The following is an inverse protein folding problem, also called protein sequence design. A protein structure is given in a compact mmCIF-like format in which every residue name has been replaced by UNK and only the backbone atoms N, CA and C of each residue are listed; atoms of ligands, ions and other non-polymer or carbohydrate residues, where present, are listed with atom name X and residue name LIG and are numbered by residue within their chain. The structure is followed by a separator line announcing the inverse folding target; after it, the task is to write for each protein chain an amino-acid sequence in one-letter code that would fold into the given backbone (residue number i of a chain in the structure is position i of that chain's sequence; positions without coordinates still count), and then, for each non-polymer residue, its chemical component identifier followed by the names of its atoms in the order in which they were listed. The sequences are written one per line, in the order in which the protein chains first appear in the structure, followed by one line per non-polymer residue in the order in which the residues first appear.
data_IF_523637110217
#
_entry.id   IF_523637110217
#
_cell.length_a   1.000
_cell.length_b   1.000
_cell.length_c   1.000
_cell.angle_alpha   90.00
_cell.angle_beta   90.00
_cell.angle_gamma   90.00
#
_symmetry.space_group_name_H-M   'P 1'
#
loop_
_entity.id
_entity.type
_entity.pdbx_description
1 polymer ?
#
# COMPACT_ATOMS: atom_id res chain seq x y z
N UNK A 1 11.07 12.22 54.49
CA UNK A 1 11.54 13.01 52.64
C UNK A 1 12.10 11.78 52.00
N UNK A 2 13.05 11.24 52.44
CA UNK A 2 13.37 10.29 51.21
C UNK A 2 12.64 8.70 50.78
N UNK A 3 12.00 8.80 51.37
CA UNK A 3 10.31 7.34 50.99
C UNK A 3 9.83 7.72 49.96
N UNK A 4 9.21 9.22 50.05
CA UNK A 4 8.67 9.69 49.00
C UNK A 4 8.98 10.60 48.11
N UNK A 5 10.41 10.71 47.81
CA UNK A 5 11.00 11.28 47.20
C UNK A 5 11.62 10.04 46.10
N UNK A 6 11.66 8.77 46.54
CA UNK A 6 11.89 7.12 45.85
C UNK A 6 10.38 6.84 45.50
N UNK A 7 9.81 7.32 45.99
CA UNK A 7 8.12 6.82 45.44
C UNK A 7 8.12 7.91 44.16
N UNK A 8 8.20 9.06 44.52
CA UNK A 8 8.10 9.93 43.26
C UNK A 8 8.94 9.35 41.72
N UNK A 9 10.70 9.21 42.31
CA UNK A 9 11.08 8.74 41.42
C UNK A 9 10.39 7.53 40.42
N UNK A 10 9.82 6.21 41.60
CA UNK A 10 9.67 5.58 40.51
C UNK A 10 7.79 5.62 39.96
N UNK A 11 7.60 6.69 39.92
CA UNK A 11 6.02 6.62 39.20
C UNK A 11 6.98 7.79 37.95
N UNK A 12 7.64 8.71 38.38
CA UNK A 12 8.37 9.31 36.93
C UNK A 12 8.80 8.02 35.91
N UNK A 13 9.44 6.92 36.49
CA UNK A 13 10.21 5.83 35.39
C UNK A 13 8.97 5.12 35.03
N UNK A 14 7.59 4.96 35.49
CA UNK A 14 6.76 4.37 35.17
C UNK A 14 6.14 4.99 34.37
N UNK A 15 5.74 5.92 34.19
CA UNK A 15 5.04 7.29 33.42
C UNK A 15 6.03 7.26 31.98
N UNK A 16 7.20 7.36 32.19
CA UNK A 16 7.97 7.34 31.18
C UNK A 16 8.34 5.70 29.81
N UNK A 17 7.99 4.78 30.88
CA UNK A 17 8.02 3.59 30.26
C UNK A 17 6.68 3.45 29.62
N UNK A 18 5.73 3.68 30.45
CA UNK A 18 4.21 3.92 29.63
C UNK A 18 4.20 4.82 28.52
N UNK A 19 4.58 5.67 28.45
CA UNK A 19 4.78 6.78 27.12
C UNK A 19 5.49 6.07 26.00
N UNK A 20 6.48 5.70 26.19
CA UNK A 20 7.17 4.53 25.25
C UNK A 20 6.75 3.53 24.42
N UNK A 21 5.85 2.77 25.46
CA UNK A 21 4.73 1.54 24.89
C UNK A 21 4.07 2.41 24.36
N UNK A 22 3.41 3.32 24.79
CA UNK A 22 1.86 4.06 23.95
C UNK A 22 2.74 4.63 22.36
N UNK A 23 3.72 5.22 22.21
CA UNK A 23 4.65 5.48 21.19
C UNK A 23 4.60 4.71 20.14
N UNK A 24 5.42 3.35 20.71
CA UNK A 24 5.42 2.09 20.02
C UNK A 24 4.21 1.64 19.64
N UNK A 25 3.20 1.58 20.26
CA UNK A 25 1.74 1.01 19.66
C UNK A 25 1.14 1.72 18.97
N UNK A 26 1.14 2.84 18.75
CA UNK A 26 0.44 3.98 17.94
C UNK A 26 1.50 4.33 16.57
N UNK A 27 2.62 3.81 16.41
CA UNK A 27 3.56 3.61 15.62
C UNK A 27 3.13 2.03 14.91
N UNK A 28 3.31 0.98 15.76
CA UNK A 28 2.38 0.14 14.93
C UNK A 28 1.44 -0.26 14.33
N UNK A 29 0.41 0.45 15.04
CA UNK A 29 -0.79 1.05 14.22
C UNK A 29 -0.93 1.65 13.33
N UNK A 30 -0.04 2.89 12.82
CA UNK A 30 0.11 3.66 11.90
C UNK A 30 0.85 2.18 10.80
N UNK A 31 1.24 1.68 11.00
CA UNK A 31 2.31 0.65 10.28
C UNK A 31 1.28 0.00 9.60
N UNK A 32 -0.01 -1.06 10.33
CA UNK A 32 -0.71 -1.77 9.57
C UNK A 32 -2.15 -1.39 9.41
N UNK A 33 -2.00 0.22 10.14
CA UNK A 33 -2.90 1.18 8.74
C UNK A 33 -2.90 1.53 7.43
N UNK A 34 -1.20 1.26 7.43
CA UNK A 34 -0.53 1.56 5.69
C UNK A 34 -0.51 0.40 5.02
N UNK A 35 -0.42 -0.60 5.56
CA UNK A 35 0.14 -2.40 5.18
C UNK A 35 -1.34 -2.37 4.61
N UNK A 36 -2.61 -2.07 5.30
CA UNK A 36 -4.12 -2.34 5.10
C UNK A 36 -4.27 -1.73 4.08
N UNK A 37 -4.10 -0.41 3.90
CA UNK A 37 -4.60 0.62 2.84
C UNK A 37 -3.77 0.32 1.58
N UNK A 38 -2.73 -0.21 1.60
CA UNK A 38 -1.31 -0.86 0.24
C UNK A 38 -2.49 -1.65 -0.04
N UNK A 39 -2.67 -3.01 0.69
CA UNK A 39 -3.46 -4.11 0.27
C UNK A 39 -4.67 -3.51 -0.72
N UNK A 40 -5.50 -2.71 0.14
CA UNK A 40 -6.99 -1.84 -0.47
C UNK A 40 -6.62 -1.21 -1.93
N UNK A 41 -5.69 -0.65 -2.09
CA UNK A 41 -5.51 -0.22 -3.46
C UNK A 41 -4.70 -1.18 -4.21
N UNK A 42 -3.77 -2.21 -4.01
CA UNK A 42 -3.59 -3.18 -4.35
C UNK A 42 -4.89 -3.64 -5.46
N UNK A 43 -5.93 -4.22 -4.66
CA UNK A 43 -6.70 -5.16 -4.60
C UNK A 43 -7.39 -4.22 -5.94
N UNK A 44 -7.69 -2.76 -5.96
CA UNK A 44 -8.31 -2.13 -6.34
C UNK A 44 -7.86 -1.62 -8.17
N UNK A 45 -6.53 -1.29 -7.84
CA UNK A 45 -6.00 -1.60 -8.83
C UNK A 45 -6.02 -3.37 -9.93
N UNK A 46 -6.15 -4.34 -9.27
CA UNK A 46 -6.14 -5.06 -9.88
C UNK A 46 -7.85 -5.60 -10.76
N UNK A 47 -8.75 -5.05 -9.86
CA UNK A 47 -10.11 -5.01 -10.10
C UNK A 47 -10.16 -4.28 -11.17
N UNK A 48 -9.55 -2.90 -11.86
CA UNK A 48 -10.00 -2.12 -12.37
C UNK A 48 -9.15 -2.83 -13.53
N UNK A 49 -8.18 -3.16 -13.70
CA UNK A 49 -7.62 -4.01 -14.61
C UNK A 49 -8.67 -4.81 -15.17
N UNK A 50 -8.71 -5.94 -14.49
CA UNK A 50 -9.65 -7.04 -14.79
C UNK A 50 -11.14 -6.17 -15.58
N UNK A 51 -11.74 -4.82 -15.15
CA UNK A 51 -12.20 -4.09 -15.96
C UNK A 51 -11.85 -3.89 -17.44
N UNK A 52 -10.85 -3.07 -17.25
CA UNK A 52 -10.57 -2.61 -18.54
C UNK A 52 -10.17 -3.99 -19.63
N UNK A 53 -9.62 -5.08 -19.61
CA UNK A 53 -9.42 -5.98 -19.60
C UNK A 53 -11.32 -6.75 -20.77
N UNK A 54 -11.72 -6.68 -19.71
CA UNK A 54 -12.95 -7.13 -20.49
C UNK A 54 -13.69 -5.87 -21.01
N UNK A 55 -13.94 -5.14 -20.80
CA UNK A 55 -13.99 -3.77 -21.35
C UNK A 55 -13.42 -3.60 -23.19
N UNK A 56 -12.31 -4.02 -23.08
CA UNK A 56 -11.34 -4.17 -24.47
C UNK A 56 -11.80 -5.29 -25.36
N UNK A 57 -12.02 -6.58 -24.51
CA UNK A 57 -12.72 -8.03 -25.39
C UNK A 57 -13.81 -7.21 -25.94
N UNK A 58 -15.07 -6.54 -25.04
CA UNK A 58 -16.10 -6.69 -25.29
C UNK A 58 -15.90 -5.45 -26.79
N UNK A 59 -15.13 -4.40 -26.75
CA UNK A 59 -14.72 -3.03 -27.53
C UNK A 59 -14.27 -4.11 -28.87
N UNK A 60 -13.40 -4.83 -28.95
CA UNK A 60 -12.94 -5.04 -29.90
C UNK A 60 -14.32 -6.75 -30.63
N UNK A 61 -14.72 -6.97 -30.09
CA UNK A 61 -16.18 -7.42 -30.31
C UNK A 61 -17.43 -6.93 -30.90
N UNK A 62 -17.50 -5.74 -30.52
CA UNK A 62 -18.58 -4.80 -30.90
C UNK A 62 -19.50 -4.48 -32.40
N UNK A 63 -20.32 -5.19 -32.74
CA UNK A 63 -21.05 -4.95 -34.38
C UNK A 63 -21.79 -3.61 -34.71
N UNK A 64 -22.77 -3.29 -33.19
CA UNK A 64 -24.00 -2.76 -33.62
C UNK A 64 -23.56 -1.10 -32.66
N UNK A 65 -23.86 0.09 -33.42
CA UNK A 65 -23.74 1.05 -32.99
C UNK A 65 -23.98 1.30 -31.65
N UNK A 66 -25.42 0.52 -30.88
CA UNK A 66 -25.94 1.25 -29.94
C UNK A 66 -25.17 0.33 -28.45
N UNK A 67 -24.27 -0.78 -28.90
CA UNK A 67 -23.14 -1.03 -27.96
C UNK A 67 -21.72 -0.20 -27.69
N UNK A 68 -21.68 -0.05 -28.94
CA UNK A 68 -20.55 0.90 -28.87
C UNK A 68 -20.56 2.29 -28.41
N UNK A 69 -21.86 2.80 -27.98
CA UNK A 69 -22.29 4.33 -27.48
C UNK A 69 -21.99 3.43 -25.93
N UNK A 70 -22.80 2.45 -25.36
CA UNK A 70 -22.74 1.85 -24.29
C UNK A 70 -20.93 1.64 -23.68
N UNK A 71 -20.25 1.29 -24.62
CA UNK A 71 -19.19 0.64 -24.45
C UNK A 71 -18.27 1.95 -23.89
N UNK A 72 -18.51 3.05 -24.18
CA UNK A 72 -18.03 4.70 -23.88
C UNK A 72 -18.40 5.02 -22.91
N UNK A 73 -19.37 4.83 -22.15
CA UNK A 73 -19.72 5.02 -21.04
C UNK A 73 -19.44 4.43 -19.85
N UNK A 74 -19.15 3.18 -20.00
CA UNK A 74 -18.58 2.09 -19.41
C UNK A 74 -17.01 2.81 -19.22
N UNK A 75 -16.01 3.19 -20.51
CA UNK A 75 -14.73 3.57 -20.04
C UNK A 75 -14.80 4.89 -19.63
N UNK A 76 -15.76 5.77 -19.61
CA UNK A 76 -15.67 6.65 -18.65
C UNK A 76 -16.18 6.77 -17.58
N UNK A 77 -16.78 5.36 -17.14
CA UNK A 77 -16.91 5.17 -15.64
C UNK A 77 -15.59 4.12 -14.74
N UNK A 78 -14.88 3.78 -15.99
CA UNK A 78 -13.28 3.14 -15.63
C UNK A 78 -12.62 4.53 -15.16
N UNK A 79 -12.43 4.91 -16.46
CA UNK A 79 -11.92 6.76 -15.90
C UNK A 79 -12.07 7.18 -14.70
N UNK A 80 -13.08 7.21 -14.11
CA UNK A 80 -13.58 7.98 -12.63
C UNK A 80 -12.75 6.84 -11.76
N UNK A 81 -13.96 5.36 -11.70
CA UNK A 81 -12.68 4.46 -10.87
C UNK A 81 -10.86 4.99 -10.79
N UNK A 82 -10.44 4.88 -12.22
CA UNK A 82 -9.32 5.31 -11.88
C UNK A 82 -8.59 6.73 -11.28
N UNK A 83 -9.55 7.76 -11.41
CA UNK A 83 -9.02 8.93 -10.71
C UNK A 83 -9.48 9.05 -8.97
N UNK A 84 -10.10 8.10 -8.53
CA UNK A 84 -10.47 7.65 -7.47
C UNK A 84 -9.73 6.58 -7.04
N UNK A 85 -8.77 5.83 -7.81
CA UNK A 85 -7.81 5.67 -7.34
C UNK A 85 -6.72 6.33 -6.78
N UNK A 86 -6.02 6.85 -7.83
CA UNK A 86 -5.01 7.72 -7.52
C UNK A 86 -5.32 8.66 -6.50
N UNK A 87 -6.25 9.03 -6.52
CA UNK A 87 -6.36 9.69 -4.64
C UNK A 87 -6.15 8.75 -3.71
N UNK A 88 -6.53 7.85 -3.81
CA UNK A 88 -6.55 6.84 -2.61
C UNK A 88 -4.87 7.16 -2.69
N UNK A 89 -3.87 6.61 -3.88
CA UNK A 89 -2.52 6.23 -3.75
C UNK A 89 -2.07 7.58 -2.62
N UNK A 90 -2.29 8.90 -3.47
CA UNK A 90 -2.15 10.06 -3.08
C UNK A 90 -2.00 9.54 -1.54
N UNK A 91 -2.97 9.30 -0.45
CA UNK A 91 -3.46 9.11 0.57
C UNK A 91 -2.84 8.06 1.43
N UNK A 92 -2.12 6.91 0.74
CA UNK A 92 -1.24 6.18 1.07
C UNK A 92 0.11 6.29 0.93
N UNK A 93 0.63 7.44 0.13
CA UNK A 93 2.04 8.08 0.20
C UNK A 93 2.10 9.44 1.58
N UNK A 94 0.93 9.87 1.63
CA UNK A 94 0.61 10.72 2.98
C UNK A 94 1.14 9.62 4.48
N UNK A 95 0.33 8.56 4.35
CA UNK A 95 0.45 8.05 5.36
C UNK A 95 1.65 6.96 6.14
N UNK A 96 2.17 7.04 4.68
CA UNK A 96 3.49 6.67 4.51
C UNK A 96 4.54 7.35 5.30
N UNK A 97 4.62 8.88 4.85
CA UNK A 97 4.88 10.11 5.61
C UNK A 97 4.79 10.38 6.58
N UNK A 98 3.60 9.43 7.17
CA UNK A 98 3.58 10.15 8.82
C UNK A 98 4.22 8.53 9.78
N UNK A 99 4.50 7.52 9.39
CA UNK A 99 5.34 6.70 10.11
C UNK A 99 6.73 7.17 10.34
N UNK A 100 7.33 6.72 11.80
CA UNK A 100 8.82 7.08 12.05
C UNK A 100 10.04 6.72 11.15
N UNK A 101 9.71 5.71 10.02
CA UNK A 101 10.38 4.94 9.35
C UNK A 101 9.63 4.73 8.03
N UNK A 102 8.99 5.82 6.97
CA UNK A 102 8.62 5.85 6.11
C UNK A 102 9.27 4.71 5.02
N UNK A 103 7.94 3.78 4.28
CA UNK A 103 9.03 2.69 3.97
C UNK A 103 9.05 3.57 2.22
N UNK A 104 9.80 3.04 1.64
CA UNK A 104 10.47 3.28 0.11
C UNK A 104 9.48 2.96 -1.16
N UNK A 105 8.77 3.98 -1.12
CA UNK A 105 7.54 4.33 -2.04
C UNK A 105 7.91 4.00 -3.53
N UNK A 106 7.68 3.44 -4.57
CA UNK A 106 7.45 3.55 -6.05
C UNK A 106 7.56 4.84 -6.68
N UNK A 107 7.62 5.42 -7.26
CA UNK A 107 7.47 6.36 -8.00
C UNK A 107 6.25 6.36 -8.88
N UNK A 108 4.91 6.23 -8.68
CA UNK A 108 4.11 6.06 -9.55
C UNK A 108 3.13 6.97 -10.23
N UNK A 109 3.38 8.08 -10.04
CA UNK A 109 3.14 9.49 -10.62
C UNK A 109 2.96 9.09 -12.21
N UNK A 110 4.01 9.04 -12.39
CA UNK A 110 4.49 9.52 -14.38
C UNK A 110 3.62 8.23 -14.87
N UNK A 111 3.57 6.90 -13.77
CA UNK A 111 2.78 5.49 -14.32
C UNK A 111 1.56 5.99 -14.82
N UNK A 112 0.51 5.96 -13.50
CA UNK A 112 -0.97 6.52 -12.92
C UNK A 112 -1.28 7.69 -14.51
N UNK A 113 -0.30 8.80 -14.40
CA UNK A 113 -0.41 9.77 -15.29
C UNK A 113 -0.50 9.19 -17.18
N UNK A 114 0.18 8.29 -17.12
CA UNK A 114 0.17 7.57 -18.57
C UNK A 114 -0.72 7.17 -18.55
N UNK A 115 -1.77 5.91 -17.93
CA UNK A 115 -3.12 5.32 -17.61
C UNK A 115 -3.82 5.68 -17.61
N UNK A 116 -4.43 6.59 -17.40
CA UNK A 116 -5.02 7.84 -17.20
C UNK A 116 -5.40 8.57 -18.75
N UNK A 117 -4.18 8.94 -19.16
CA UNK A 117 -3.83 9.38 -20.53
C UNK A 117 -4.21 8.03 -21.62
N UNK A 118 -3.79 7.39 -21.40
CA UNK A 118 -4.62 5.91 -22.04
C UNK A 118 -6.18 5.91 -22.41
N UNK A 119 -6.37 5.89 -21.16
CA UNK A 119 -7.91 5.42 -20.67
C UNK A 119 -8.99 6.30 -21.21
N UNK A 120 -8.65 7.59 -21.02
CA UNK A 120 -9.32 8.95 -21.97
C UNK A 120 -9.19 9.08 -23.52
N UNK A 121 -8.07 8.93 -24.19
CA UNK A 121 -7.56 8.28 -25.01
C UNK A 121 -8.75 7.45 -25.80
N UNK A 122 -8.70 6.20 -25.08
CA UNK A 122 -9.98 5.38 -25.33
C UNK A 122 -11.64 5.51 -25.35
N UNK A 123 -11.38 6.31 -24.44
CA UNK A 123 -12.96 7.09 -24.33
C UNK A 123 -13.40 7.85 -25.78
N UNK A 124 -12.01 8.59 -26.07
CA UNK A 124 -12.23 9.56 -27.80
C UNK A 124 -11.97 8.65 -28.27
N UNK A 125 -11.96 7.77 -28.59
CA UNK A 125 -11.72 6.82 -29.92
C UNK A 125 -13.01 6.11 -29.77
N UNK A 126 -13.46 5.88 -28.64
CA UNK A 126 -15.11 4.95 -28.96
C UNK A 126 -16.10 5.99 -29.11
N UNK A 127 -15.86 7.56 -29.11
CA UNK A 127 -16.96 8.44 -29.25
C UNK A 127 -16.75 8.64 -30.74
N UNK A 128 -15.69 8.44 -31.55
CA UNK A 128 -15.15 8.32 -32.78
C UNK A 128 -15.49 6.97 -33.39
N UNK A 129 -16.32 5.76 -32.77
CA UNK A 129 -16.38 4.67 -33.27
C UNK A 129 -15.40 3.84 -34.11
N UNK A 130 -14.15 3.90 -33.17
CA UNK A 130 -12.87 3.59 -33.91
C UNK A 130 -12.14 2.65 -32.65
N UNK A 131 -13.37 1.30 -32.85
CA UNK A 131 -12.93 0.23 -31.74
C UNK A 131 -11.67 0.09 -31.53
N UNK A 132 -10.63 -0.21 -32.80
CA UNK A 132 -9.43 -0.58 -33.32
C UNK A 132 -7.99 0.16 -32.36
N UNK A 133 -8.50 1.53 -32.17
CA UNK A 133 -7.80 2.12 -31.93
C UNK A 133 -8.10 2.46 -30.30
N UNK A 134 -8.96 2.80 -29.69
CA UNK A 134 -9.66 2.40 -28.52
C UNK A 134 -9.31 0.81 -27.95
N UNK A 135 -9.40 -0.43 -28.44
CA UNK A 135 -8.85 -0.99 -28.41
C UNK A 135 -7.18 -1.61 -27.83
N UNK A 136 -6.71 -0.87 -28.51
CA UNK A 136 -5.02 -0.09 -28.24
C UNK A 136 -4.97 0.42 -26.95
N UNK A 137 -5.99 1.39 -26.79
CA UNK A 137 -5.03 2.29 -25.86
C UNK A 137 -5.78 1.89 -24.55
N UNK A 138 -6.82 0.37 -24.39
CA UNK A 138 -7.42 -0.08 -23.23
C UNK A 138 -6.25 -1.18 -23.20
N UNK A 139 -5.61 -2.03 -23.75
CA UNK A 139 -4.20 -2.49 -23.84
C UNK A 139 -3.07 -2.22 -23.19
N UNK A 140 -3.01 -0.47 -23.25
CA UNK A 140 -1.82 0.43 -23.09
C UNK A 140 -2.38 0.81 -21.74
N UNK A 141 -3.11 0.72 -20.98
CA UNK A 141 -3.81 1.12 -19.97
C UNK A 141 -3.46 -0.36 -18.92
N UNK A 142 -4.43 -1.07 -19.49
CA UNK A 142 -4.04 -2.87 -18.78
C UNK A 142 -2.54 -3.13 -18.52
N UNK A 143 -1.71 -2.82 -19.51
CA UNK A 143 -0.16 -2.74 -19.19
C UNK A 143 0.44 -2.27 -17.99
N UNK A 144 -0.12 -0.53 -18.43
CA UNK A 144 0.17 0.34 -17.08
C UNK A 144 -0.23 -0.32 -15.67
N UNK A 145 -1.75 -0.50 -15.76
CA UNK A 145 -2.08 -0.83 -14.24
C UNK A 145 -1.18 -2.37 -13.57
N UNK A 146 -0.95 -3.10 -14.89
CA UNK A 146 -0.70 -4.50 -14.41
C UNK A 146 1.03 -4.24 -13.71
N UNK A 147 1.96 -3.49 -14.29
CA UNK A 147 2.94 -2.49 -14.08
C UNK A 147 2.37 -2.40 -12.29
N UNK A 148 1.64 -1.20 -12.58
CA UNK A 148 1.39 -0.67 -11.30
C UNK A 148 1.14 -1.55 -10.09
N UNK A 149 0.57 -2.87 -10.52
CA UNK A 149 0.64 -4.03 -9.37
C UNK A 149 1.46 -4.32 -9.15
N UNK A 150 2.30 -4.73 -9.92
CA UNK A 150 3.90 -5.66 -9.66
C UNK A 150 3.97 -4.50 -8.75
N UNK A 151 4.55 -3.47 -9.07
CA UNK A 151 5.08 -2.32 -8.16
C UNK A 151 4.72 -2.32 -6.38
N UNK A 152 3.54 -2.54 -6.72
CA UNK A 152 2.89 -2.22 -5.06
C UNK A 152 3.47 -3.80 -4.36
N UNK A 153 3.18 -4.99 -5.00
CA UNK A 153 3.58 -6.43 -4.92
C UNK A 153 4.64 -6.53 -4.50
N UNK A 154 5.95 -5.81 -4.95
CA UNK A 154 7.17 -5.77 -4.33
C UNK A 154 7.49 -5.02 -3.53
N UNK A 155 6.36 -3.73 -3.26
CA UNK A 155 6.60 -3.20 -1.86
C UNK A 155 6.19 -3.90 -0.80
N UNK A 156 4.96 -4.74 -1.03
CA UNK A 156 4.59 -5.38 -0.04
C UNK A 156 5.40 -6.70 0.39
N UNK A 157 6.42 -7.52 -0.37
CA UNK A 157 6.98 -8.20 -0.06
C UNK A 157 8.31 -8.15 0.27
N UNK A 158 8.99 -6.13 0.17
CA UNK A 158 9.74 -5.67 0.77
C UNK A 158 9.75 -5.77 2.22
N UNK A 159 8.21 -4.68 2.74
CA UNK A 159 7.67 -4.68 4.01
C UNK A 159 7.57 -6.09 4.82
N UNK A 160 6.95 -7.17 3.77
CA UNK A 160 6.86 -8.37 4.90
C UNK A 160 8.47 -8.61 5.20
N UNK A 161 9.38 -9.01 4.28
CA UNK A 161 10.93 -9.34 4.23
C UNK A 161 11.52 -8.39 5.79
N UNK A 162 11.15 -7.16 5.49
CA UNK A 162 11.93 -6.13 6.36
C UNK A 162 11.44 -6.45 8.21
N UNK A 163 10.35 -6.74 8.03
CA UNK A 163 9.49 -6.62 9.64
C UNK A 163 9.87 -8.82 9.81
N UNK A 164 10.03 -9.67 9.26
CA UNK A 164 10.60 -10.48 9.54
C UNK A 164 11.81 -10.65 9.97
N UNK A 165 12.92 -9.57 9.39
CA UNK A 165 14.12 -9.64 9.69
C UNK A 165 14.27 -8.90 11.19
N UNK A 166 13.35 -7.61 11.52
CA UNK A 166 13.19 -7.79 12.85
C UNK A 166 12.93 -7.78 13.47
N UNK A 167 12.11 -8.85 13.98
CA UNK A 167 11.69 -10.21 14.85
C UNK A 167 12.51 -11.61 14.58
N UNK A 168 13.21 -11.74 13.76
CA UNK A 168 14.32 -12.64 14.19
C UNK A 168 15.90 -11.58 14.97
N UNK A 169 15.92 -10.45 14.61
CA UNK A 169 16.41 -9.73 15.75
C UNK A 169 15.89 -9.41 17.20
N UNK A 170 15.01 -9.04 17.42
CA UNK A 170 14.45 -8.88 18.51
C UNK A 170 14.29 -10.48 19.28
N UNK A 171 14.34 -11.88 19.13
CA UNK A 171 14.50 -12.57 19.23
C UNK A 171 15.65 -13.06 19.43
N UNK A 172 17.05 -12.44 18.72
CA UNK A 172 18.32 -12.64 18.82
C UNK A 172 18.74 -11.99 20.45
N UNK A 173 18.27 -10.69 20.66
CA UNK A 173 18.15 -9.90 21.81
C UNK A 173 17.62 -10.88 22.88
N UNK A 174 16.45 -10.88 23.11
CA UNK A 174 15.85 -11.92 23.70
C UNK A 174 16.49 -12.95 24.69
N UNK A 175 17.24 -13.67 23.24
CA UNK A 175 17.94 -15.06 23.40
C UNK A 175 19.13 -14.65 24.06
N UNK A 176 20.05 -13.59 24.17
CA UNK A 176 21.41 -13.00 24.58
C UNK A 176 21.02 -12.48 25.95
N UNK A 177 20.22 -11.65 26.32
CA UNK A 177 19.27 -10.84 27.31
C UNK A 177 19.04 -12.38 28.44
N UNK A 178 18.40 -13.52 28.27
CA UNK A 178 17.67 -14.46 28.84
C UNK A 178 19.17 -15.56 29.08
N UNK A 179 20.35 -15.80 28.37
CA UNK A 179 21.83 -16.18 28.48
C UNK A 179 22.53 -15.13 29.84
N UNK A 180 22.64 -13.97 29.79
CA UNK A 180 22.68 -13.04 30.61
C UNK A 180 22.31 -13.38 31.78
N UNK A 181 21.39 -13.44 32.07
CA UNK A 181 19.93 -13.37 33.23
C UNK A 181 20.75 -14.57 33.85
N UNK A 182 20.57 -15.88 33.11
CA UNK A 182 21.01 -17.23 33.62
C UNK A 182 22.55 -17.59 33.78
N UNK A 183 23.38 -16.21 33.20
CA UNK A 183 25.00 -16.28 34.25
C UNK A 183 24.99 -15.52 35.29
N UNK A 184 24.00 -14.31 35.53
CA UNK A 184 24.04 -13.61 36.43
C UNK A 184 23.18 -14.32 37.77
N UNK A 185 22.41 -15.24 37.45
CA UNK A 185 21.84 -16.29 38.73
C UNK A 185 22.94 -17.60 39.05
N UNK A 186 23.64 -17.82 38.21
CA UNK A 186 25.18 -18.68 38.52
C UNK A 186 26.09 -18.02 39.56
N UNK A 187 25.72 -16.73 39.16
CA UNK A 187 27.11 -16.15 40.00
C UNK A 187 26.20 -15.66 41.33
N UNK A 188 25.36 -15.73 41.39
CA UNK A 188 24.54 -15.07 42.63
C UNK A 188 24.08 -16.55 43.64
N UNK A 189 24.40 -18.07 43.01
CA UNK A 189 24.19 -18.90 43.85
C UNK A 189 25.98 -19.59 44.09
N UNK A 190 26.77 -19.19 43.74
CA UNK A 190 28.05 -19.35 44.63
C UNK A 190 28.61 -18.49 46.08
#
# INVERSE_FOLDING_TARGET
KDQLQKQLEKIELSNEDMEKELDRNLELFKQLEFEKQLDDVKKKVDELKEKQQKLKEETLAAKKKEEKEKLKEKQEELNKEMDELSEKMDELEKKNQELEEPNEMPDTESLEDQIKKDMKESAEELSKMNEQKAGEKQQDSEDGMQELSEQMEAMQMQMQSAQQAENLEDLRQLLENLIDLSFSQEELME
#
